data_IF_653469167053
#
_entry.id   IF_653469167053
#
_cell.length_a   1.000
_cell.length_b   1.000
_cell.length_c   1.000
_cell.angle_alpha   90.00
_cell.angle_beta   90.00
_cell.angle_gamma   90.00
#
_symmetry.space_group_name_H-M   'P 1'
#
loop_
_entity.id
_entity.type
_entity.pdbx_description
1 polymer ?
#
# COMPACT_ATOMS: atom_id res chain seq x y z
N UNK A 1 1.97 13.83 9.48
CA UNK A 1 1.33 13.15 8.44
C UNK A 1 2.21 11.46 9.06
N UNK A 2 0.51 10.47 8.78
CA UNK A 2 1.40 8.90 8.69
C UNK A 2 1.32 7.92 7.70
N UNK A 3 2.49 7.42 7.32
CA UNK A 3 2.77 6.33 6.14
C UNK A 3 2.00 4.96 6.39
N UNK A 4 1.79 4.46 5.67
CA UNK A 4 1.69 2.79 5.82
C UNK A 4 2.12 2.49 4.64
N UNK A 5 2.99 1.46 4.67
CA UNK A 5 3.85 0.38 3.91
C UNK A 5 2.91 -0.88 3.00
N UNK A 6 2.94 -0.61 1.71
CA UNK A 6 1.87 -2.30 1.32
C UNK A 6 2.85 -2.72 0.20
N UNK A 7 2.18 -3.55 -0.78
CA UNK A 7 2.74 -4.14 -1.67
C UNK A 7 1.62 -3.98 -2.59
N UNK A 8 2.00 -4.34 -3.69
CA UNK A 8 1.36 -4.35 -5.11
C UNK A 8 -0.17 -5.22 -4.87
N UNK A 9 0.31 -6.04 -4.75
CA UNK A 9 -0.82 -6.68 -4.33
C UNK A 9 -2.23 -6.78 -3.23
N UNK A 10 -1.51 -5.89 -2.50
CA UNK A 10 -2.61 -5.24 -1.37
C UNK A 10 -3.41 -4.74 -2.25
N UNK A 11 -2.75 -3.34 -2.86
CA UNK A 11 -2.85 -2.16 -2.81
C UNK A 11 -4.48 -2.26 -4.36
N UNK A 12 -5.18 -2.94 -4.36
CA UNK A 12 -6.49 -2.22 -5.09
C UNK A 12 -7.58 -2.82 -3.76
N UNK A 13 -7.38 -3.70 -2.79
CA UNK A 13 -8.12 -4.05 -2.11
C UNK A 13 -7.93 -2.90 -0.29
N UNK A 14 -6.65 -2.42 -0.95
CA UNK A 14 -6.63 -1.04 0.28
C UNK A 14 -7.52 0.02 -0.63
N UNK A 15 -7.19 0.68 -1.88
CA UNK A 15 -8.18 1.43 -2.54
C UNK A 15 -9.68 1.17 -2.47
N UNK A 16 -10.09 0.49 -2.47
CA UNK A 16 -11.07 -0.49 -2.48
C UNK A 16 -11.97 0.03 -0.75
N UNK A 17 -11.38 -0.87 -0.12
CA UNK A 17 -12.05 -1.65 1.41
C UNK A 17 -11.06 -0.46 2.23
N UNK A 18 -9.76 0.09 2.46
CA UNK A 18 -9.27 0.73 3.18
C UNK A 18 -8.47 -0.06 3.95
N UNK A 19 -7.44 0.39 4.87
CA UNK A 19 -6.45 -0.16 5.74
C UNK A 19 -7.23 -0.76 7.16
N UNK A 20 -6.58 -1.68 7.06
CA UNK A 20 -7.21 -3.15 8.43
C UNK A 20 -6.05 -3.85 9.05
N UNK A 21 -6.44 -3.85 10.31
CA UNK A 21 -5.40 -4.59 10.83
C UNK A 21 -4.45 -6.15 10.69
N UNK A 22 -5.55 -6.39 9.57
CA UNK A 22 -4.77 -7.77 8.99
C UNK A 22 -4.39 -8.53 10.42
N UNK A 23 -5.52 -9.05 11.11
CA UNK A 23 -5.19 -9.91 12.17
C UNK A 23 -4.10 -9.69 13.13
N UNK A 24 -3.56 -8.33 13.09
CA UNK A 24 -3.13 -7.61 14.15
C UNK A 24 -3.62 -6.92 15.34
N UNK A 25 -3.16 -6.42 16.02
CA UNK A 25 -4.14 -5.36 17.27
C UNK A 25 -4.24 -4.11 16.30
N UNK A 26 -3.15 -3.34 15.83
CA UNK A 26 -3.09 -2.46 15.35
C UNK A 26 -2.71 -1.86 14.15
N UNK A 27 -3.07 -1.33 13.12
CA UNK A 27 -2.20 -0.69 11.85
C UNK A 27 -0.77 0.02 12.00
N UNK A 28 -0.09 -0.91 11.93
CA UNK A 28 1.16 -0.08 11.31
C UNK A 28 1.48 1.25 10.67
N UNK A 29 1.40 2.16 11.06
CA UNK A 29 1.81 3.43 10.99
C UNK A 29 3.00 4.05 11.11
N UNK A 30 3.64 4.51 10.37
CA UNK A 30 5.24 5.18 10.05
C UNK A 30 4.69 6.60 10.11
N UNK A 31 6.14 7.49 11.05
CA UNK A 31 6.15 8.98 10.87
C UNK A 31 6.19 9.24 9.84
N UNK A 32 6.93 8.57 8.62
CA UNK A 32 7.45 8.73 7.32
C UNK A 32 8.25 7.92 6.38
N UNK A 33 8.92 7.70 5.63
CA UNK A 33 9.41 6.91 4.69
C UNK A 33 10.78 6.57 5.15
N UNK A 34 11.03 5.14 4.59
CA UNK A 34 12.57 4.57 4.51
C UNK A 34 13.47 5.83 4.63
N UNK A 35 14.61 6.31 5.01
CA UNK A 35 15.36 7.53 4.63
C UNK A 35 15.11 9.01 4.97
N UNK A 36 14.04 8.68 5.41
CA UNK A 36 13.84 10.82 5.67
C UNK A 36 14.46 10.76 7.12
N UNK A 37 15.15 11.75 7.03
CA UNK A 37 15.36 12.26 8.56
C UNK A 37 14.99 12.40 9.62
N UNK A 38 15.25 11.71 10.36
CA UNK A 38 14.84 11.27 11.78
C UNK A 38 13.79 10.34 11.84
N UNK A 39 13.49 9.62 10.76
CA UNK A 39 13.05 8.28 10.96
C UNK A 39 13.94 6.87 11.19
N UNK A 40 13.93 6.61 12.64
CA UNK A 40 14.75 5.49 12.75
C UNK A 40 13.78 4.11 12.66
N UNK A 41 13.14 4.54 13.05
CA UNK A 41 12.04 2.81 12.95
C UNK A 41 10.86 3.23 12.01
N UNK A 42 10.61 2.84 10.63
CA UNK A 42 9.35 2.97 9.42
C UNK A 42 8.89 2.00 9.52
N UNK A 43 8.80 1.94 7.71
CA UNK A 43 7.94 0.79 7.18
C UNK A 43 9.20 -0.14 6.50
N UNK A 44 8.59 -1.60 6.48
CA UNK A 44 9.17 -2.52 6.27
C UNK A 44 10.04 -1.81 4.37
N UNK A 45 11.31 -1.91 4.24
CA UNK A 45 12.22 -1.30 2.63
C UNK A 45 12.03 -1.95 1.77
N UNK A 46 11.11 -3.03 2.20
CA UNK A 46 11.05 -3.59 0.57
C UNK A 46 9.30 -3.24 0.30
N UNK A 47 8.47 -2.71 1.02
CA UNK A 47 7.50 -1.92 0.79
C UNK A 47 7.32 -1.67 -1.00
N UNK A 48 6.42 -1.29 -1.77
CA UNK A 48 6.40 -1.28 -3.04
C UNK A 48 5.54 0.10 -3.05
N UNK A 49 4.84 0.46 -2.11
CA UNK A 49 3.82 1.54 -2.01
C UNK A 49 3.88 2.10 -0.73
N UNK A 50 3.48 4.04 -0.49
CA UNK A 50 3.23 4.10 0.67
C UNK A 50 1.99 4.75 0.49
N UNK A 51 1.12 4.52 1.75
CA UNK A 51 -0.13 5.68 1.42
C UNK A 51 0.19 6.10 2.93
N UNK A 52 -0.18 7.72 2.43
CA UNK A 52 -0.04 8.56 3.24
C UNK A 52 -1.64 9.34 3.60
N UNK A 53 -1.57 9.14 5.00
CA UNK A 53 -2.70 8.99 5.79
C UNK A 53 -2.98 10.48 6.48
N UNK A 54 -3.89 11.14 6.44
CA UNK A 54 -4.84 12.27 7.23
C UNK A 54 -4.72 11.60 8.46
N UNK A 55 -3.56 12.17 9.43
CA UNK A 55 -3.66 11.45 11.02
C UNK A 55 -4.83 11.96 11.73
N UNK A 56 -5.07 13.59 11.90
CA UNK A 56 -5.89 13.93 12.48
C UNK A 56 -7.87 13.56 11.72
N UNK A 57 -7.25 13.59 10.94
CA UNK A 57 -8.78 13.30 10.53
C UNK A 57 -8.76 11.40 10.71
N UNK A 58 -8.24 10.60 10.53
CA UNK A 58 -8.25 9.17 10.72
C UNK A 58 -8.35 8.80 12.68
N UNK A 59 -7.83 9.48 13.38
CA UNK A 59 -7.79 9.95 14.62
C UNK A 59 -9.29 9.72 15.21
N UNK A 60 -9.87 10.90 14.32
CA UNK A 60 -11.44 11.41 14.23
C UNK A 60 -12.46 10.56 13.76
N UNK A 61 -11.73 9.24 13.09
CA UNK A 61 -12.84 8.86 12.28
C UNK A 61 -12.65 7.39 12.56
N UNK A 62 -13.25 6.68 13.69
CA UNK A 62 -13.50 4.91 13.94
C UNK A 62 -11.79 4.47 14.23
N UNK A 63 -12.40 4.36 15.77
CA UNK A 63 -10.89 3.35 16.21
C UNK A 63 -11.17 1.91 16.21
N UNK A 64 -11.65 1.19 15.71
CA UNK A 64 -12.20 -0.39 15.34
C UNK A 64 -10.99 -0.65 14.44
N UNK A 65 -9.74 -0.89 14.53
CA UNK A 65 -8.89 -0.81 13.72
C UNK A 65 -9.15 -0.74 11.79
N UNK A 66 -9.90 -0.08 11.57
CA UNK A 66 -9.92 0.18 10.28
C UNK A 66 -9.86 1.53 9.99
N UNK A 67 -9.36 1.56 8.41
CA UNK A 67 -9.15 3.01 8.28
C UNK A 67 -9.63 3.06 6.52
N UNK A 68 -10.82 4.01 6.48
CA UNK A 68 -11.77 4.16 5.28
C UNK A 68 -10.54 4.76 4.50
N UNK A 69 -10.60 4.52 3.31
CA UNK A 69 -10.02 5.15 1.67
C UNK A 69 -10.39 6.91 1.46
N UNK A 70 -11.37 7.82 2.22
CA UNK A 70 -11.60 8.48 2.69
C UNK A 70 -10.39 9.75 3.33
N UNK A 71 -9.74 9.02 4.58
CA UNK A 71 -8.48 9.41 5.23
C UNK A 71 -7.25 9.08 4.21
N UNK A 72 -7.08 8.67 3.06
CA UNK A 72 -5.73 8.75 2.22
C UNK A 72 -5.67 10.89 1.68
N UNK A 73 -4.66 11.18 1.74
CA UNK A 73 -3.84 12.20 1.22
C UNK A 73 -3.90 12.00 -0.59
N UNK A 74 -2.66 10.97 -0.26
CA UNK A 74 -2.24 10.41 -1.42
C UNK A 74 -1.25 8.80 -1.73
N UNK A 75 -1.24 8.79 -2.35
CA UNK A 75 -0.28 7.16 -2.40
C UNK A 75 0.87 7.20 -3.78
N UNK A 76 2.19 6.62 -3.13
CA UNK A 76 3.21 6.94 -3.96
C UNK A 76 3.73 5.39 -4.46
N UNK A 77 3.98 5.04 -5.24
CA UNK A 77 4.72 3.61 -5.75
C UNK A 77 6.40 4.42 -5.27
N UNK A 78 6.98 3.38 -4.57
CA UNK A 78 8.43 3.57 -3.93
C UNK A 78 9.70 3.27 -5.02
N UNK A 79 8.89 2.10 -5.60
CA UNK A 79 10.29 1.07 -6.78
C UNK A 79 9.15 0.53 -7.70
N UNK A 80 10.40 0.76 -8.60
CA UNK A 80 11.07 0.69 -9.08
C UNK A 80 11.71 2.21 -9.13
N UNK A 81 11.05 3.25 -8.95
CA UNK A 81 11.07 4.36 -9.26
C UNK A 81 9.78 5.10 -8.36
N UNK A 82 9.90 6.25 -7.96
CA UNK A 82 9.21 7.21 -6.91
C UNK A 82 7.92 7.40 -7.54
N UNK A 83 6.79 7.28 -8.31
CA UNK A 83 5.94 8.05 -8.70
C UNK A 83 4.59 7.97 -7.87
N UNK A 84 3.92 8.77 -7.98
CA UNK A 84 2.29 8.98 -7.52
C UNK A 84 0.93 7.97 -8.32
N UNK A 85 0.43 7.75 -7.19
CA UNK A 85 -0.68 7.04 -7.35
C UNK A 85 -1.80 7.35 -7.56
N UNK A 86 -3.14 6.92 -8.06
CA UNK A 86 -4.41 7.68 -8.17
C UNK A 86 -5.12 7.20 -7.11
N UNK A 87 -5.89 7.57 -6.19
CA UNK A 87 -6.57 7.46 -5.23
C UNK A 87 -8.12 7.22 -5.25
N UNK A 88 -8.42 6.65 -6.82
CA UNK A 88 -9.91 6.71 -7.62
C UNK A 88 -10.78 7.06 -6.83
N UNK A 89 -11.08 8.38 -7.25
CA UNK A 89 -12.34 9.45 -7.45
C UNK A 89 -12.52 10.42 -8.22
N UNK A 90 -11.50 9.99 -9.10
CA UNK A 90 -11.35 10.71 -10.57
C UNK A 90 -11.19 10.20 -11.82
N UNK A 91 -12.32 10.39 -12.77
CA UNK A 91 -12.98 9.68 -13.85
C UNK A 91 -11.43 9.13 -14.85
N UNK A 92 -11.58 7.64 -15.19
CA UNK A 92 -10.97 7.02 -16.58
C UNK A 92 -9.87 7.61 -16.76
N UNK A 93 -8.87 6.32 -17.31
CA UNK A 93 -8.43 5.64 -18.50
C UNK A 93 -7.41 5.26 -18.33
N UNK A 94 -7.26 4.27 -18.48
CA UNK A 94 -6.38 3.06 -19.23
C UNK A 94 -5.90 1.97 -18.05
N UNK A 95 -6.65 0.88 -18.49
CA UNK A 95 -6.34 -0.81 -18.45
C UNK A 95 -5.44 -0.62 -19.54
N UNK A 96 -4.05 -0.98 -18.84
CA UNK A 96 -3.00 -1.89 -20.15
C UNK A 96 -2.48 -3.34 -19.06
N UNK A 97 -3.11 -3.97 -19.91
CA UNK A 97 -2.79 -5.16 -19.98
C UNK A 97 -1.36 -5.21 -20.31
N UNK A 98 -0.22 -6.21 -19.60
CA UNK A 98 0.51 -6.75 -19.91
C UNK A 98 0.69 -7.97 -19.81
N UNK A 99 0.92 -9.35 -20.52
CA UNK A 99 0.87 -10.54 -20.26
C UNK A 99 2.30 -10.96 -19.83
N UNK A 100 2.49 -11.73 -18.77
CA UNK A 100 3.79 -12.07 -18.77
C UNK A 100 3.33 -14.07 -18.53
N UNK A 101 2.63 -14.76 -19.76
CA UNK A 101 3.31 -16.07 -19.34
C UNK A 101 4.57 -16.50 -18.96
N UNK A 102 4.49 -17.70 -17.78
CA UNK A 102 5.30 -17.98 -17.12
C UNK A 102 4.79 -19.42 -17.27
N UNK A 103 4.71 -20.46 -18.36
CA UNK A 103 4.39 -21.98 -17.78
C UNK A 103 5.85 -22.20 -17.57
N UNK A 104 5.71 -23.06 -16.18
CA UNK A 104 6.79 -23.71 -15.21
C UNK A 104 6.44 -24.56 -15.60
N UNK A 105 6.63 -25.86 -16.76
CA UNK A 105 6.84 -26.86 -16.84
C UNK A 105 7.64 -27.74 -15.98
N UNK A 106 6.80 -28.22 -15.49
CA UNK A 106 7.36 -29.22 -14.29
C UNK A 106 7.52 -30.73 -15.05
N UNK A 107 9.05 -30.71 -15.68
CA UNK A 107 8.77 -32.12 -16.09
C UNK A 107 9.65 -33.11 -14.94
N UNK A 108 8.53 -33.77 -15.18
CA UNK A 108 8.70 -35.66 -14.42
C UNK A 108 9.81 -36.68 -14.77
N UNK A 109 11.02 -36.35 -13.96
CA UNK A 109 11.91 -37.19 -13.92
C UNK A 109 11.68 -38.43 -12.67
N UNK A 110 11.22 -39.64 -13.56
CA UNK A 110 11.44 -40.86 -12.78
C UNK A 110 12.43 -41.48 -13.19
N UNK A 111 13.79 -42.36 -12.32
CA UNK A 111 14.45 -43.11 -12.47
C UNK A 111 14.20 -43.73 -10.97
#
# INVERSE_FOLDING_TARGET
MLVHGTFWKHWPSILLKGLSCQGRTHIHLAPGLPGDPGVISGMRPHCEIAVFIDGPLALAGNTDGFLLPKYFKEALQLRPTRKPLSLAGDEETECQCSPKHSSRERRRIQQ
#
